data_IF_040240595590
#
_entry.id   IF_040240595590
#
_cell.length_a   1.000
_cell.length_b   1.000
_cell.length_c   1.000
_cell.angle_alpha   90.00
_cell.angle_beta   90.00
_cell.angle_gamma   90.00
#
_symmetry.space_group_name_H-M   'P 1'
#
loop_
_entity.id
_entity.type
_entity.pdbx_description
1 polymer ?
#
# COMPACT_ATOMS: atom_id res chain seq x y z
N UNK A 1 -29.62 16.80 -8.11
CA UNK A 1 -27.88 17.01 -7.43
C UNK A 1 -26.73 16.51 -8.60
N UNK A 2 -26.55 17.18 -9.66
CA UNK A 2 -25.71 16.18 -10.61
C UNK A 2 -24.31 16.46 -9.87
N UNK A 3 -23.50 15.22 -10.19
CA UNK A 3 -22.01 15.73 -9.60
C UNK A 3 -21.34 16.23 -10.36
N UNK A 4 -20.69 17.65 -10.27
CA UNK A 4 -20.04 18.21 -11.32
C UNK A 4 -18.37 17.94 -11.45
N UNK A 5 -18.38 16.36 -12.04
CA UNK A 5 -17.37 16.31 -12.39
C UNK A 5 -16.60 16.87 -13.22
N UNK A 6 -15.47 17.93 -13.27
CA UNK A 6 -15.01 18.68 -14.33
C UNK A 6 -14.24 17.87 -15.07
N UNK A 7 -14.40 17.84 -16.13
CA UNK A 7 -13.21 16.97 -17.56
C UNK A 7 -11.81 17.51 -17.45
N UNK A 8 -11.13 16.91 -17.73
CA UNK A 8 -9.70 16.85 -17.72
C UNK A 8 -9.03 18.00 -18.64
N UNK A 9 -10.13 18.25 -19.48
CA UNK A 9 -9.10 19.68 -20.06
C UNK A 9 -10.13 20.89 -19.86
N UNK A 10 -11.05 20.56 -18.96
CA UNK A 10 -11.35 22.10 -17.62
C UNK A 10 -10.62 22.09 -16.65
N UNK A 11 -10.44 21.09 -16.05
CA UNK A 11 -9.10 21.28 -15.02
C UNK A 11 -7.71 22.08 -16.09
N UNK A 12 -7.61 21.53 -17.01
CA UNK A 12 -5.92 22.10 -17.43
C UNK A 12 -6.64 23.60 -17.98
N UNK A 13 -7.26 23.99 -18.36
CA UNK A 13 -7.53 25.53 -18.37
C UNK A 13 -7.39 26.10 -17.04
N UNK A 14 -8.35 25.92 -16.21
CA UNK A 14 -8.00 26.67 -14.91
C UNK A 14 -6.59 26.76 -14.42
N UNK A 15 -5.80 25.15 -14.52
CA UNK A 15 -4.72 25.90 -13.98
C UNK A 15 -4.08 26.37 -14.82
N UNK A 16 -4.13 26.94 -16.06
CA UNK A 16 -3.08 27.38 -16.88
C UNK A 16 -3.26 28.97 -16.49
N UNK A 17 -4.64 29.33 -16.30
CA UNK A 17 -4.92 30.52 -15.59
C UNK A 17 -4.45 31.04 -14.52
N UNK A 18 -3.90 29.74 -13.57
CA UNK A 18 -3.78 30.67 -12.15
C UNK A 18 -1.77 31.15 -12.63
N UNK A 19 -2.06 31.74 -11.09
CA UNK A 19 -0.68 32.92 -11.38
C UNK A 19 0.74 31.18 -10.84
N UNK A 20 2.24 31.53 -11.28
CA UNK A 20 2.97 30.75 -10.57
C UNK A 20 3.22 30.30 -9.15
N UNK A 21 3.12 31.08 -8.41
CA UNK A 21 2.72 30.80 -7.10
C UNK A 21 1.84 29.53 -6.68
N UNK A 22 0.84 29.96 -7.26
CA UNK A 22 -0.73 28.90 -7.39
C UNK A 22 -0.58 27.32 -7.62
N UNK A 23 0.09 27.65 -9.28
CA UNK A 23 0.49 26.63 -10.11
C UNK A 23 1.23 25.59 -9.17
N UNK A 24 2.59 26.30 -8.72
CA UNK A 24 3.88 25.64 -7.93
C UNK A 24 2.86 24.64 -6.32
N UNK A 25 2.08 25.72 -5.59
CA UNK A 25 1.35 24.91 -4.38
C UNK A 25 0.80 24.02 -5.00
N UNK A 26 -0.26 23.93 -5.96
CA UNK A 26 -1.60 22.82 -6.56
C UNK A 26 -0.34 21.78 -7.00
N UNK A 27 0.61 21.96 -7.32
CA UNK A 27 1.88 20.96 -8.05
C UNK A 27 2.16 20.54 -6.66
N UNK A 28 2.48 21.21 -5.47
CA UNK A 28 2.68 20.23 -4.54
C UNK A 28 1.49 19.51 -3.49
N UNK A 29 0.73 20.26 -3.45
CA UNK A 29 -0.27 19.36 -2.83
C UNK A 29 -1.10 17.86 -4.12
N UNK A 30 -1.01 18.50 -4.57
CA UNK A 30 -1.27 17.27 -5.61
C UNK A 30 -0.15 15.96 -5.64
N UNK A 31 0.58 16.47 -5.53
CA UNK A 31 2.31 15.27 -5.32
C UNK A 31 1.66 14.57 -3.91
N UNK A 32 1.60 15.21 -2.66
CA UNK A 32 1.56 15.42 -1.63
C UNK A 32 0.50 13.93 -1.55
N UNK A 33 -1.09 14.29 -2.39
CA UNK A 33 -2.22 13.12 -2.56
C UNK A 33 -1.89 12.17 -3.02
N UNK A 34 -0.99 12.12 -3.99
CA UNK A 34 -0.63 10.86 -4.89
C UNK A 34 0.09 10.20 -3.95
N UNK A 35 1.40 10.67 -3.10
CA UNK A 35 2.63 10.28 -2.33
C UNK A 35 1.62 9.26 -1.18
N UNK A 36 0.62 10.11 -0.74
CA UNK A 36 -0.12 9.77 0.31
C UNK A 36 -1.06 8.22 0.15
N UNK A 37 -1.98 8.54 -1.35
CA UNK A 37 -2.32 7.45 -1.77
C UNK A 37 -1.36 5.68 -1.78
N UNK A 38 -0.23 6.35 -2.49
CA UNK A 38 0.55 5.30 -3.06
C UNK A 38 1.55 4.74 -1.21
N UNK A 39 1.64 5.41 -0.42
CA UNK A 39 1.76 5.24 0.70
C UNK A 39 1.14 3.74 0.79
N UNK A 40 1.55 2.82 0.89
CA UNK A 40 1.37 1.19 1.41
C UNK A 40 1.24 1.15 2.99
N UNK A 41 0.18 0.71 3.66
CA UNK A 41 0.07 0.85 5.14
C UNK A 41 1.23 0.47 5.11
N UNK A 42 2.23 0.61 6.19
CA UNK A 42 3.74 -0.64 7.01
C UNK A 42 2.53 -1.37 7.87
N UNK A 43 2.70 -2.26 7.04
CA UNK A 43 2.21 -3.13 8.10
C UNK A 43 3.15 -4.51 8.74
N UNK A 44 2.90 -4.33 10.35
CA UNK A 44 3.65 -5.50 11.26
C UNK A 44 3.88 -6.62 10.82
N UNK A 45 4.90 -6.83 10.67
CA UNK A 45 5.08 -8.43 11.06
C UNK A 45 4.12 -9.60 11.87
N UNK A 46 4.14 -8.59 13.19
CA UNK A 46 3.39 -9.07 13.80
C UNK A 46 1.86 -9.12 13.88
N UNK A 47 1.13 -8.13 12.92
CA UNK A 47 -0.11 -8.70 12.61
C UNK A 47 -0.57 -10.37 11.61
N UNK A 48 0.45 -11.53 12.08
CA UNK A 48 0.68 -12.66 11.01
C UNK A 48 0.77 -13.35 12.83
N UNK A 49 1.06 -12.70 14.15
CA UNK A 49 1.01 -13.44 15.16
C UNK A 49 -0.30 -14.24 15.27
N UNK A 50 0.01 -15.66 15.22
CA UNK A 50 -1.54 -16.59 16.08
C UNK A 50 -1.66 -17.28 14.37
N UNK A 51 -1.12 -16.64 13.41
CA UNK A 51 -2.08 -16.80 12.05
C UNK A 51 -1.61 -18.21 12.02
N UNK A 52 -1.84 -19.41 11.59
CA UNK A 52 -1.72 -20.67 11.50
C UNK A 52 -1.34 -21.66 13.15
N UNK A 53 -1.82 -20.82 14.26
CA UNK A 53 -1.77 -21.87 15.48
C UNK A 53 -2.61 -23.29 15.49
N UNK A 54 -3.69 -23.08 14.88
CA UNK A 54 -4.74 -23.76 14.44
C UNK A 54 -4.49 -25.43 13.85
N UNK A 55 -3.57 -24.75 12.25
CA UNK A 55 -2.88 -25.59 11.53
C UNK A 55 -2.20 -26.72 12.63
N UNK A 56 -0.75 -25.71 13.14
CA UNK A 56 0.09 -26.31 13.69
C UNK A 56 -0.35 -26.99 15.23
N UNK A 57 -1.27 -27.17 15.67
CA UNK A 57 -1.87 -27.95 17.01
C UNK A 57 -1.63 -29.17 16.82
N UNK A 58 -1.94 -29.91 15.31
CA UNK A 58 -2.08 -31.45 15.50
C UNK A 58 -0.09 -32.05 14.93
N UNK A 59 0.57 -31.12 14.76
CA UNK A 59 2.12 -31.06 14.09
C UNK A 59 2.95 -30.94 15.11
N UNK A 60 3.66 -31.80 15.55
CA UNK A 60 4.90 -31.56 15.76
C UNK A 60 5.60 -31.00 15.29
N UNK A 61 5.97 -29.66 15.66
CA UNK A 61 7.17 -28.61 14.89
C UNK A 61 8.94 -28.94 15.08
N UNK A 62 9.16 -29.99 16.00
CA UNK A 62 9.96 -30.11 15.75
C UNK A 62 10.56 -31.41 14.68
N UNK A 63 9.65 -32.21 15.22
CA UNK A 63 9.69 -33.62 13.74
C UNK A 63 9.65 -32.95 12.55
N UNK A 64 8.79 -31.91 12.75
CA UNK A 64 8.42 -31.32 11.19
C UNK A 64 9.43 -30.71 10.39
N UNK A 65 10.25 -29.87 11.80
CA UNK A 65 11.94 -29.17 10.88
C UNK A 65 12.60 -29.85 10.91
N UNK A 66 13.03 -31.53 11.68
CA UNK A 66 13.93 -32.50 11.81
C UNK A 66 13.98 -33.11 9.73
N UNK A 67 12.77 -33.62 9.93
CA UNK A 67 12.34 -33.89 8.79
C UNK A 67 12.65 -32.89 7.53
N UNK A 68 12.16 -31.60 7.34
CA UNK A 68 12.81 -30.89 6.28
C UNK A 68 14.72 -30.91 6.32
N UNK A 69 14.86 -30.60 6.94
CA UNK A 69 16.40 -30.73 7.15
C UNK A 69 16.87 -32.07 6.89
N UNK A 70 16.88 -32.80 7.40
CA UNK A 70 17.28 -34.23 6.15
C UNK A 70 16.57 -34.33 5.03
N UNK A 71 15.39 -33.84 4.51
CA UNK A 71 15.48 -33.71 3.14
C UNK A 71 16.21 -32.66 2.59
N UNK A 72 16.75 -31.70 3.15
CA UNK A 72 18.08 -30.88 2.52
C UNK A 72 19.40 -31.57 2.49
N UNK A 73 19.82 -32.21 3.40
CA UNK A 73 21.00 -33.37 2.99
C UNK A 73 20.86 -33.58 1.59
N UNK A 74 21.78 -33.04 0.74
CA UNK A 74 21.91 -33.10 -0.83
C UNK A 74 22.68 -34.32 -1.02
#
# INVERSE_FOLDING_TARGET
MTDDTLSHSELLTIIQNLDTDEQLRLMEEVATIIRNRVKTKKHSILELRGLGKEIWESVDAQEYVDRERDSWTG
#
